data_IF_313692549689
#
_entry.id   IF_313692549689
#
_cell.length_a   1.000
_cell.length_b   1.000
_cell.length_c   1.000
_cell.angle_alpha   90.00
_cell.angle_beta   90.00
_cell.angle_gamma   90.00
#
_symmetry.space_group_name_H-M   'P 1'
#
loop_
_entity.id
_entity.type
_entity.pdbx_description
1 polymer ?
#
# COMPACT_ATOMS: atom_id res chain seq x y z
N UNK A 1 20.95 30.96 -4.98
CA UNK A 1 19.78 30.55 -4.05
C UNK A 1 19.43 29.22 -4.90
N UNK A 2 20.12 28.40 -4.07
CA UNK A 2 19.50 26.93 -4.70
C UNK A 2 18.42 26.46 -3.79
N UNK A 3 17.22 26.20 -4.86
CA UNK A 3 15.60 25.87 -4.68
C UNK A 3 16.55 24.37 -3.96
N UNK A 4 16.54 24.01 -2.84
CA UNK A 4 16.78 22.86 -2.23
C UNK A 4 15.55 22.13 -1.73
N UNK A 5 15.07 21.14 -2.62
CA UNK A 5 13.88 20.45 -3.05
C UNK A 5 13.56 19.52 -2.25
N UNK A 6 13.97 19.67 -0.66
CA UNK A 6 13.91 19.17 0.63
C UNK A 6 12.09 18.50 0.36
N UNK A 7 12.23 17.33 0.44
CA UNK A 7 10.98 16.40 0.45
C UNK A 7 9.82 16.24 0.82
N UNK A 8 9.11 17.32 0.50
CA UNK A 8 7.76 17.90 0.23
C UNK A 8 6.79 16.34 0.19
N UNK A 9 7.45 15.44 -0.84
CA UNK A 9 6.58 14.21 -0.98
C UNK A 9 6.06 13.69 -0.15
N UNK A 10 6.76 13.09 0.76
CA UNK A 10 7.09 11.68 1.94
C UNK A 10 5.64 12.84 3.01
N UNK A 11 5.59 14.37 3.33
CA UNK A 11 4.70 14.35 4.34
C UNK A 11 3.07 14.41 3.31
N UNK A 12 3.34 15.00 2.15
CA UNK A 12 2.35 14.95 1.23
C UNK A 12 1.70 13.63 1.01
N UNK A 13 2.27 12.59 1.01
CA UNK A 13 1.91 11.30 0.89
C UNK A 13 1.26 10.49 1.92
N UNK A 14 1.57 11.35 3.44
CA UNK A 14 0.86 10.77 4.62
C UNK A 14 -0.28 11.72 4.94
N UNK A 15 -0.50 13.06 4.24
CA UNK A 15 -1.54 13.90 4.03
C UNK A 15 -2.62 12.85 3.03
N UNK A 16 -2.12 13.32 2.01
CA UNK A 16 -3.06 12.01 0.71
C UNK A 16 -4.00 10.82 1.25
N UNK A 17 -2.79 10.12 2.21
CA UNK A 17 -3.39 9.18 2.91
C UNK A 17 -4.37 9.03 3.98
N UNK A 18 -4.26 10.39 4.58
CA UNK A 18 -5.17 10.38 5.39
C UNK A 18 -6.50 10.93 5.15
N UNK A 19 -6.70 11.79 3.95
CA UNK A 19 -7.55 12.38 3.38
C UNK A 19 -8.67 10.75 2.69
N UNK A 20 -7.76 10.00 2.35
CA UNK A 20 -8.06 8.56 1.36
C UNK A 20 -9.04 7.98 2.21
N UNK A 21 -8.55 7.98 3.51
CA UNK A 21 -8.75 6.68 4.92
C UNK A 21 -10.09 7.39 5.24
N UNK A 22 -10.55 8.38 5.17
CA UNK A 22 -11.89 9.45 5.60
C UNK A 22 -12.83 9.60 4.68
N UNK A 23 -12.38 10.13 3.19
CA UNK A 23 -13.00 10.48 2.61
C UNK A 23 -12.96 9.99 1.25
N UNK A 24 -12.49 8.71 0.69
CA UNK A 24 -12.39 7.60 -0.26
C UNK A 24 -13.61 7.23 -0.33
N UNK A 25 -14.30 7.38 -1.66
CA UNK A 25 -14.19 7.57 -2.58
C UNK A 25 -14.40 9.53 -2.76
N UNK A 26 -13.39 10.58 -3.44
CA UNK A 26 -13.52 11.34 -3.43
C UNK A 26 -14.87 12.55 -3.85
N UNK A 27 -15.78 11.69 -4.53
CA UNK A 27 -16.69 11.84 -5.08
C UNK A 27 -17.97 10.91 -4.59
N UNK A 28 -19.00 10.66 -3.93
CA UNK A 28 -19.95 9.60 -3.40
C UNK A 28 -19.86 9.58 -2.28
N UNK A 29 -20.93 8.46 -1.92
CA UNK A 29 -20.53 7.74 -0.52
C UNK A 29 -19.60 7.23 -0.18
N UNK A 30 -18.74 7.23 1.20
CA UNK A 30 -17.91 6.92 2.04
C UNK A 30 -17.75 5.50 1.73
N UNK A 31 -17.09 4.58 1.04
CA UNK A 31 -16.64 3.38 1.22
C UNK A 31 -15.58 2.87 2.07
N UNK A 32 -15.48 1.83 2.88
CA UNK A 32 -14.74 1.27 3.52
C UNK A 32 -13.52 0.55 2.90
N UNK A 33 -12.33 1.18 2.97
CA UNK A 33 -11.38 1.16 2.70
C UNK A 33 -10.12 0.70 3.25
N UNK A 34 -8.96 0.23 2.53
CA UNK A 34 -7.66 0.12 3.32
C UNK A 34 -6.59 0.81 2.62
N UNK A 35 -6.06 1.96 3.11
CA UNK A 35 -4.78 2.37 2.36
C UNK A 35 -3.43 2.13 3.14
N UNK A 36 -2.89 2.21 1.87
CA UNK A 36 -1.17 1.39 2.29
C UNK A 36 -0.83 2.55 1.28
N UNK A 37 0.88 2.30 1.79
CA UNK A 37 1.35 3.06 1.23
C UNK A 37 3.12 2.19 0.46
N UNK A 38 2.90 2.73 -0.55
CA UNK A 38 4.44 2.33 -1.04
C UNK A 38 4.21 0.75 -1.39
N UNK A 39 3.44 0.38 -2.03
CA UNK A 39 2.71 -1.02 -2.33
C UNK A 39 2.96 -1.32 -4.30
N UNK A 40 3.03 -2.82 -3.96
CA UNK A 40 2.91 -2.86 -5.72
C UNK A 40 3.97 -4.15 -6.02
N UNK A 41 3.99 -4.75 -6.98
CA UNK A 41 4.73 -5.60 -7.63
C UNK A 41 6.61 -5.43 -7.23
N UNK A 42 7.17 -6.30 -7.63
CA UNK A 42 8.57 -6.73 -7.54
C UNK A 42 8.96 -5.83 -8.65
N UNK A 43 8.45 -4.94 -9.71
CA UNK A 43 8.33 -4.47 -10.62
C UNK A 43 7.83 -3.20 -11.00
N UNK A 44 6.92 -2.46 -10.37
CA UNK A 44 6.48 -1.25 -10.19
C UNK A 44 5.48 -0.96 -8.92
N UNK A 45 5.76 -0.16 -8.61
CA UNK A 45 5.23 0.32 -6.88
C UNK A 45 4.80 1.51 -6.94
N UNK A 46 3.40 1.80 -6.31
CA UNK A 46 2.95 2.86 -6.22
C UNK A 46 2.82 3.91 -4.73
N UNK A 47 3.01 4.82 -5.10
CA UNK A 47 2.97 5.55 -3.69
C UNK A 47 1.72 5.39 -2.68
N UNK A 48 0.66 5.21 -3.26
CA UNK A 48 -0.10 5.39 -2.12
C UNK A 48 -1.06 4.67 -2.67
N UNK A 49 -2.03 3.55 -2.05
CA UNK A 49 -2.76 2.35 -2.44
C UNK A 49 -3.75 2.65 -2.00
N UNK A 50 -5.07 2.54 -2.55
CA UNK A 50 -6.35 2.69 -1.74
C UNK A 50 -7.20 1.49 -2.14
N UNK A 51 -7.70 0.93 -1.16
CA UNK A 51 -8.33 -0.77 -1.54
C UNK A 51 -9.76 -0.39 -1.26
N UNK A 52 -10.83 -0.37 -2.21
CA UNK A 52 -12.14 -0.23 -1.81
C UNK A 52 -12.37 -2.03 -1.68
N UNK A 53 -12.83 -2.29 -0.09
CA UNK A 53 -13.50 -3.38 0.32
C UNK A 53 -15.09 -3.93 0.02
N UNK A 54 -15.36 -4.75 0.09
CA UNK A 54 -16.27 -5.73 0.87
C UNK A 54 -16.63 -5.69 2.15
N UNK A 55 -17.51 -5.65 3.11
CA UNK A 55 -17.36 -4.90 4.10
C UNK A 55 -17.50 -6.27 5.11
N UNK A 56 -18.38 -7.12 4.40
CA UNK A 56 -18.88 -8.36 4.97
C UNK A 56 -17.65 -9.46 4.59
N UNK A 57 -16.98 -9.42 3.12
CA UNK A 57 -15.42 -9.89 3.45
C UNK A 57 -14.59 -9.80 4.02
N UNK A 58 -14.44 -8.34 4.45
CA UNK A 58 -13.33 -8.30 4.83
C UNK A 58 -13.46 -8.55 6.81
N UNK A 59 -15.04 -8.29 6.81
CA UNK A 59 -14.64 -9.29 8.66
C UNK A 59 -15.14 -10.98 8.27
N UNK A 60 -14.82 -11.69 7.00
CA UNK A 60 -15.00 -13.12 7.31
C UNK A 60 -13.26 -12.98 7.04
N UNK A 61 -12.61 -12.55 6.25
CA UNK A 61 -11.23 -12.10 5.95
C UNK A 61 -10.36 -11.92 7.81
N UNK A 62 -11.10 -11.27 8.42
CA UNK A 62 -10.26 -11.20 10.01
C UNK A 62 -10.08 -12.82 10.65
N UNK A 63 -10.84 -13.62 10.21
CA UNK A 63 -10.64 -14.73 10.73
C UNK A 63 -9.56 -15.89 10.19
N UNK A 64 -8.62 -15.65 9.38
CA UNK A 64 -7.36 -15.66 8.96
C UNK A 64 -6.40 -14.98 9.85
N UNK A 65 -6.71 -13.89 10.62
CA UNK A 65 -5.85 -13.17 11.59
C UNK A 65 -5.37 -11.97 10.84
N UNK A 66 -4.51 -10.98 11.73
CA UNK A 66 -3.84 -9.76 10.81
C UNK A 66 -2.67 -9.89 10.63
N UNK A 67 -1.96 -11.03 10.45
CA UNK A 67 -1.22 -11.22 9.38
C UNK A 67 -1.37 -11.66 7.93
N UNK A 68 -0.93 -10.93 6.67
CA UNK A 68 -0.90 -11.79 5.57
C UNK A 68 -0.98 -12.93 5.54
N UNK A 69 -1.50 -13.41 4.21
CA UNK A 69 -1.62 -14.28 3.39
C UNK A 69 -0.62 -14.08 2.36
N UNK A 70 1.13 -14.60 2.07
CA UNK A 70 1.72 -14.83 1.43
C UNK A 70 0.73 -15.69 -0.13
N UNK A 71 1.76 -16.17 -1.20
CA UNK A 71 0.91 -16.75 -2.34
C UNK A 71 1.08 -18.19 -2.32
N UNK A 72 1.53 -18.95 -1.09
CA UNK A 72 1.54 -20.45 -0.68
C UNK A 72 0.15 -20.47 0.26
N UNK A 73 0.43 -19.43 1.38
CA UNK A 73 -0.46 -19.88 2.04
C UNK A 73 -2.16 -19.41 1.15
N UNK A 74 -2.03 -18.49 0.59
CA UNK A 74 -3.17 -18.06 -0.44
C UNK A 74 -3.63 -19.58 -0.89
N UNK A 75 -2.82 -20.11 -1.50
CA UNK A 75 -3.18 -21.59 -2.62
C UNK A 75 -3.19 -22.45 -1.57
N UNK A 76 -2.87 -22.58 -0.72
CA UNK A 76 -3.65 -23.50 0.35
C UNK A 76 -5.13 -23.68 1.11
N UNK A 77 -5.17 -21.77 1.37
CA UNK A 77 -6.28 -21.37 1.93
C UNK A 77 -7.44 -21.75 1.30
N UNK A 78 -7.10 -20.94 0.27
CA UNK A 78 -8.22 -20.77 -1.06
C UNK A 78 -8.84 -22.08 -1.57
N UNK A 79 -7.94 -23.63 -1.93
CA UNK A 79 -7.78 -24.98 -2.41
C UNK A 79 -7.96 -25.65 -1.74
N UNK A 80 -8.11 -25.48 -0.20
CA UNK A 80 -8.18 -26.39 1.33
C UNK A 80 -9.97 -27.26 1.20
N UNK A 81 -10.16 -28.36 0.93
CA UNK A 81 -11.23 -28.79 1.17
C UNK A 81 -12.25 -29.08 2.23
N UNK A 82 -13.65 -28.87 2.22
CA UNK A 82 -14.53 -28.69 3.51
C UNK A 82 -14.35 -29.98 4.30
N UNK A 83 -13.74 -31.12 3.83
CA UNK A 83 -13.67 -32.06 4.64
C UNK A 83 -12.26 -32.69 4.65
N UNK A 84 -11.23 -33.91 5.73
CA UNK A 84 -10.09 -34.58 5.50
C UNK A 84 -10.11 -34.95 4.26
N UNK A 85 -8.81 -34.63 3.88
CA UNK A 85 -8.07 -34.82 2.31
C UNK A 85 -6.72 -34.69 2.68
N UNK A 86 -6.00 -35.85 1.90
CA UNK A 86 -4.49 -35.49 2.03
C UNK A 86 -4.26 -34.02 0.46
N UNK A 87 -3.41 -33.81 1.53
CA UNK A 87 -2.95 -32.52 0.51
C UNK A 87 -2.25 -32.38 -0.88
N UNK A 88 -1.86 -33.65 -1.15
CA UNK A 88 -1.25 -33.39 -3.10
C UNK A 88 -2.62 -33.99 -3.86
N UNK A 89 -3.24 -34.69 -2.91
CA UNK A 89 -5.11 -34.55 -3.46
C UNK A 89 -5.80 -33.55 -3.74
N UNK A 90 -6.12 -32.49 -2.71
CA UNK A 90 -7.09 -31.93 -2.18
C UNK A 90 -6.41 -30.74 -3.42
N UNK A 91 -5.00 -30.37 -3.07
CA UNK A 91 -4.56 -28.96 -3.70
C UNK A 91 -4.10 -28.72 -5.17
N UNK A 92 -4.05 -28.27 -5.62
CA UNK A 92 -4.05 -27.79 -7.37
C UNK A 92 -2.49 -27.95 -7.12
N UNK A 93 -2.06 -28.65 -7.97
CA UNK A 93 -0.25 -28.84 -8.46
C UNK A 93 0.37 -27.31 -8.37
N UNK A 94 0.97 -26.88 -7.74
CA UNK A 94 1.67 -25.27 -7.44
C UNK A 94 2.73 -25.08 -8.20
N UNK A 95 2.53 -25.65 -9.58
CA UNK A 95 3.99 -25.22 -10.03
C UNK A 95 5.45 -25.15 -9.73
N UNK A 96 5.42 -25.94 -8.41
CA UNK A 96 7.28 -25.91 -7.60
C UNK A 96 7.05 -27.10 -6.81
N UNK A 97 8.19 -27.44 -6.30
CA UNK A 97 7.83 -28.57 -5.35
C UNK A 97 7.24 -28.72 -4.26
N UNK A 98 6.97 -29.55 -4.21
CA UNK A 98 5.65 -30.11 -2.91
C UNK A 98 6.31 -30.12 -1.23
N UNK A 99 7.38 -29.25 -1.26
CA UNK A 99 8.04 -29.63 0.22
C UNK A 99 7.78 -27.80 0.65
N UNK A 100 7.24 -26.97 -0.26
CA UNK A 100 6.92 -25.48 -0.08
C UNK A 100 5.91 -25.29 0.23
N UNK A 101 4.80 -26.20 -0.04
CA UNK A 101 3.16 -26.52 0.08
C UNK A 101 3.14 -27.18 1.49
N UNK A 102 4.07 -28.02 1.83
CA UNK A 102 4.66 -28.49 2.86
C UNK A 102 4.67 -27.80 4.14
N UNK A 103 5.46 -26.74 3.43
CA UNK A 103 5.91 -25.78 5.06
C UNK A 103 5.03 -24.97 5.30
N UNK A 104 4.04 -24.40 4.32
CA UNK A 104 3.13 -23.40 4.47
C UNK A 104 2.16 -24.05 4.99
N UNK A 105 1.45 -25.34 4.77
CA UNK A 105 0.34 -25.72 5.69
C UNK A 105 0.90 -26.18 7.10
N UNK A 106 1.83 -26.20 7.36
CA UNK A 106 2.37 -26.79 9.01
C UNK A 106 1.97 -25.01 9.48
N UNK A 107 2.69 -23.79 8.83
CA UNK A 107 2.43 -22.63 9.10
C UNK A 107 0.99 -21.99 9.23
N UNK A 108 -0.30 -22.77 8.35
CA UNK A 108 -1.01 -22.44 8.69
C UNK A 108 -1.72 -23.27 9.33
N UNK A 109 -1.41 -24.37 9.77
CA UNK A 109 -1.85 -24.91 10.86
C UNK A 109 -1.64 -24.65 12.35
N UNK A 110 -0.27 -24.28 12.32
CA UNK A 110 0.12 -23.14 13.90
C UNK A 110 -0.62 -22.21 13.75
N UNK A 111 -0.67 -21.55 12.78
CA UNK A 111 -1.81 -20.36 12.65
C UNK A 111 -3.20 -20.29 12.86
N UNK A 112 -3.59 -21.56 13.15
CA UNK A 112 -5.04 -21.97 13.12
C UNK A 112 -5.78 -21.34 12.32
N UNK A 113 -5.50 -21.01 10.90
CA UNK A 113 -6.44 -21.04 10.20
C UNK A 113 -6.61 -21.99 9.16
N UNK A 114 -5.84 -23.16 9.02
CA UNK A 114 -5.95 -24.21 8.50
C UNK A 114 -5.84 -25.51 9.42
N UNK A 115 -7.04 -26.72 9.28
CA UNK A 115 -7.19 -27.99 9.99
C UNK A 115 -6.29 -28.48 9.44
N UNK A 116 -4.92 -29.35 10.34
CA UNK A 116 -4.01 -30.00 9.39
C UNK A 116 -3.63 -31.44 10.94
N UNK A 117 -4.14 -32.56 10.23
CA UNK A 117 -3.39 -33.68 10.91
C UNK A 117 -2.86 -34.59 10.26
N UNK A 118 -2.12 -35.85 11.12
CA UNK A 118 -0.98 -36.55 10.22
C UNK A 118 -1.88 -38.18 10.82
N UNK A 119 -1.73 -38.38 9.30
CA UNK A 119 -2.29 -40.23 9.47
C UNK A 119 -1.66 -41.03 8.51
N UNK A 120 -0.70 -41.92 9.32
CA UNK A 120 0.24 -42.54 8.92
C UNK A 120 1.31 -42.03 8.42
N UNK A 121 2.18 -41.63 7.36
CA UNK A 121 2.90 -41.25 6.66
C UNK A 121 2.23 -39.84 5.76
N UNK A 122 0.78 -39.68 5.79
CA UNK A 122 -0.13 -38.59 5.03
C UNK A 122 0.13 -37.60 6.00
N UNK A 123 0.00 -36.36 5.41
CA UNK A 123 -0.65 -35.08 5.95
C UNK A 123 -2.11 -34.54 5.41
N UNK A 124 -3.48 -34.95 6.51
CA UNK A 124 -4.50 -33.96 5.74
C UNK A 124 -4.96 -32.92 6.19
N UNK A 125 -5.09 -32.42 5.15
CA UNK A 125 -5.63 -30.77 5.48
C UNK A 125 -7.33 -30.72 5.46
N UNK A 126 -7.93 -29.90 5.89
CA UNK A 126 -9.54 -29.66 5.82
C UNK A 126 -9.21 -27.95 6.14
N UNK A 127 -9.95 -27.10 5.25
CA UNK A 127 -10.01 -25.91 5.44
C UNK A 127 -11.20 -25.55 6.68
N UNK A 128 -10.55 -24.46 7.59
CA UNK A 128 -11.49 -24.14 8.65
C UNK A 128 -12.77 -22.56 8.24
N UNK A 129 -12.04 -21.92 7.30
CA UNK A 129 -13.18 -20.99 7.17
C UNK A 129 -12.72 -21.37 5.29
N UNK A 130 -14.02 -20.45 4.81
CA UNK A 130 -14.05 -20.22 3.20
C UNK A 130 -13.18 -18.78 3.12
N UNK A 131 -12.24 -18.83 2.13
CA UNK A 131 -11.86 -17.63 2.06
C UNK A 131 -12.42 -16.76 1.04
N UNK A 132 -12.59 -15.83 1.46
CA UNK A 132 -13.50 -14.55 1.12
C UNK A 132 -12.92 -13.73 -0.23
N UNK A 133 -14.29 -13.58 -1.27
CA UNK A 133 -14.00 -12.35 -1.85
C UNK A 133 -14.10 -10.75 -1.24
N UNK A 134 -12.96 -10.70 -0.88
CA UNK A 134 -12.85 -9.31 0.42
C UNK A 134 -12.66 -8.03 -0.87
N UNK A 135 -11.85 -8.39 -1.40
CA UNK A 135 -11.24 -6.85 -2.41
C UNK A 135 -12.16 -6.65 -3.66
N UNK A 136 -12.79 -5.34 -3.72
CA UNK A 136 -13.74 -4.80 -4.64
C UNK A 136 -12.85 -4.24 -5.76
N UNK A 137 -11.49 -2.91 -5.52
CA UNK A 137 -10.89 -2.65 -5.96
C UNK A 137 -9.95 -1.92 -5.52
N UNK A 138 -8.47 -1.73 -6.64
CA UNK A 138 -7.26 -1.65 -6.51
C UNK A 138 -7.38 -0.01 -7.35
N UNK A 139 -7.10 1.32 -6.28
CA UNK A 139 -6.55 2.30 -6.86
C UNK A 139 -5.64 2.70 -6.65
N UNK A 140 -4.41 3.11 -7.28
CA UNK A 140 -3.29 3.84 -7.08
C UNK A 140 -2.95 4.93 -7.42
N UNK A 141 -2.34 5.54 -6.66
CA UNK A 141 -2.35 7.53 -6.55
C UNK A 141 -0.98 7.68 -6.81
N UNK A 142 -0.43 8.10 -7.34
CA UNK A 142 0.90 8.75 -7.48
C UNK A 142 0.86 10.49 -6.59
N UNK A 143 2.06 10.34 -5.73
CA UNK A 143 2.32 11.76 -5.51
C UNK A 143 2.87 12.71 -6.07
N UNK A 144 2.34 13.70 -6.15
CA UNK A 144 3.94 14.57 -6.95
C UNK A 144 3.02 16.00 -6.66
N UNK A 145 3.37 16.48 -5.57
CA UNK A 145 3.17 17.67 -5.40
C UNK A 145 3.37 18.79 -5.78
N UNK A 146 4.64 18.98 -6.05
CA UNK A 146 5.38 20.25 -7.25
C UNK A 146 5.25 19.11 -8.56
N UNK A 147 4.84 19.19 -9.26
CA UNK A 147 4.28 18.92 -10.45
C UNK A 147 4.78 19.98 -11.69
N UNK A 148 6.15 19.79 -12.16
CA UNK A 148 5.98 20.32 -13.18
C UNK A 148 6.71 19.91 -14.55
N UNK A 149 7.09 20.15 -15.82
CA UNK A 149 6.90 19.76 -17.38
C UNK A 149 8.10 18.65 -17.14
N UNK A 150 8.92 18.68 -16.10
CA UNK A 150 10.18 17.72 -16.63
C UNK A 150 9.66 16.33 -15.34
N UNK A 151 9.00 16.97 -14.14
CA UNK A 151 8.48 15.60 -13.57
C UNK A 151 7.11 15.07 -14.39
N UNK A 152 6.43 15.53 -14.56
CA UNK A 152 5.14 15.46 -15.80
C UNK A 152 5.58 13.88 -16.60
N UNK A 153 6.75 14.50 -17.38
CA UNK A 153 7.40 13.44 -18.66
C UNK A 153 7.56 12.07 -18.14
N UNK A 154 8.54 12.29 -16.58
CA UNK A 154 8.67 10.87 -16.14
C UNK A 154 7.82 10.09 -15.44
N UNK A 155 6.52 10.66 -14.91
CA UNK A 155 5.82 10.35 -14.28
C UNK A 155 4.27 9.76 -15.73
N UNK A 156 4.18 10.82 -16.86
CA UNK A 156 3.47 10.34 -18.00
C UNK A 156 4.11 8.50 -18.35
N UNK A 157 5.46 8.40 -18.38
CA UNK A 157 6.19 6.96 -18.51
C UNK A 157 5.64 6.02 -17.30
N UNK A 158 5.90 6.64 -16.11
CA UNK A 158 4.90 5.54 -15.10
C UNK A 158 3.66 5.13 -14.76
N UNK A 159 2.95 6.34 -15.68
CA UNK A 159 1.20 6.09 -15.56
C UNK A 159 0.86 5.39 -16.89
N UNK A 160 1.82 5.16 -18.18
CA UNK A 160 1.18 4.50 -19.16
C UNK A 160 1.11 3.26 -18.86
N UNK A 161 2.78 2.56 -17.98
CA UNK A 161 3.01 1.09 -17.88
C UNK A 161 1.82 0.94 -17.06
N UNK A 162 1.40 1.95 -15.90
CA UNK A 162 -0.07 1.28 -15.08
C UNK A 162 -1.33 0.74 -16.01
N UNK A 163 -1.77 1.76 -16.54
CA UNK A 163 -2.86 1.92 -17.67
C UNK A 163 -2.47 0.90 -18.49
N UNK A 164 -1.27 0.30 -19.28
CA UNK A 164 -1.03 -0.61 -20.55
C UNK A 164 -1.39 -1.77 -18.99
N UNK A 165 -0.72 -1.97 -18.21
CA UNK A 165 -0.75 -3.31 -17.58
C UNK A 165 -2.23 -3.50 -16.49
N UNK A 166 -2.94 -2.55 -16.57
CA UNK A 166 -4.48 -2.60 -15.87
C UNK A 166 -4.57 -3.38 -14.70
N UNK A 167 -3.07 -3.12 -13.39
CA UNK A 167 -3.40 -4.08 -12.86
C UNK A 167 -4.23 -2.75 -11.63
N UNK A 168 -4.63 -1.88 -11.45
CA UNK A 168 -5.18 -1.06 -10.36
C UNK A 168 -6.95 -0.71 -11.63
N UNK A 169 -7.93 -0.89 -11.03
CA UNK A 169 -9.03 -0.53 -11.25
C UNK A 169 -9.39 1.39 -12.17
N UNK A 170 -8.45 1.99 -11.30
CA UNK A 170 -8.02 2.88 -11.38
C UNK A 170 -6.71 4.26 -11.27
N UNK A 171 -5.87 4.70 -11.85
CA UNK A 171 -4.74 5.34 -11.53
C UNK A 171 -4.83 6.70 -11.63
N UNK A 172 -4.49 7.80 -10.54
CA UNK A 172 -4.60 8.63 -10.22
C UNK A 172 -3.17 9.44 -9.86
N UNK A 173 -3.03 11.01 -10.17
CA UNK A 173 -2.03 11.64 -9.83
C UNK A 173 -2.81 12.47 -8.47
N UNK A 174 -1.91 12.93 -7.56
CA UNK A 174 -2.34 13.61 -6.48
C UNK A 174 -0.78 14.98 -6.53
N UNK A 175 -1.17 15.74 -6.74
CA UNK A 175 -0.77 17.33 -6.76
C UNK A 175 -1.17 18.00 -5.41
N UNK A 176 -0.51 19.79 -5.46
CA UNK A 176 -0.73 20.39 -4.26
C UNK A 176 -1.44 21.34 -5.36
N UNK A 177 -2.49 21.93 -4.53
CA UNK A 177 -2.83 23.41 -5.68
C UNK A 177 -2.07 24.27 -5.68
N UNK A 178 -2.34 25.13 -7.10
CA UNK A 178 -1.25 26.32 -7.27
C UNK A 178 -1.61 27.71 -7.11
N UNK A 179 -3.07 27.11 -7.08
CA UNK A 179 -3.51 28.76 -7.05
C UNK A 179 -4.03 29.13 -8.12
N UNK A 180 -3.26 28.89 -9.39
CA UNK A 180 -3.31 29.33 -10.69
C UNK A 180 -4.79 28.72 -11.24
N UNK A 181 -5.13 29.85 -12.13
CA UNK A 181 -6.19 29.48 -12.98
C UNK A 181 -7.19 27.79 -13.24
N UNK A 182 -5.83 27.41 -13.99
CA UNK A 182 -5.80 26.28 -14.70
C UNK A 182 -4.70 25.35 -14.05
N UNK A 183 -4.78 23.82 -13.79
CA UNK A 183 -3.82 23.75 -12.63
C UNK A 183 -2.71 23.11 -13.75
N UNK A 184 -1.39 23.19 -13.60
CA UNK A 184 -0.60 23.09 -14.26
C UNK A 184 -0.25 21.64 -14.93
N UNK A 185 -1.00 20.50 -13.96
CA UNK A 185 -1.57 19.33 -14.16
C UNK A 185 -2.25 18.65 -15.06
N UNK A 186 -3.20 19.48 -15.48
CA UNK A 186 -4.18 19.79 -16.71
C UNK A 186 -3.66 20.14 -17.69
N UNK A 187 -2.11 20.62 -17.67
CA UNK A 187 -1.72 20.89 -19.21
C UNK A 187 -0.32 19.92 -19.52
N UNK A 188 -0.22 19.19 -18.93
CA UNK A 188 0.90 18.16 -18.86
C UNK A 188 0.12 17.03 -19.79
N UNK A 189 1.18 16.07 -20.39
CA UNK A 189 0.95 15.24 -21.32
C UNK A 189 0.78 13.82 -20.35
N UNK A 190 0.34 13.71 -19.31
CA UNK A 190 -0.20 12.66 -18.77
C UNK A 190 -1.73 11.70 -19.47
N UNK A 191 -1.15 10.42 -19.00
CA UNK A 191 -2.22 9.17 -20.20
C UNK A 191 -3.68 9.78 -19.84
N UNK A 192 -4.84 10.17 -20.44
CA UNK A 192 -6.13 10.50 -20.19
C UNK A 192 -7.26 9.57 -19.26
N UNK A 193 -6.52 8.58 -19.28
CA UNK A 193 -7.33 7.51 -18.24
C UNK A 193 -6.72 7.92 -17.06
N UNK A 194 -5.54 8.71 -16.75
CA UNK A 194 -5.01 8.86 -15.53
C UNK A 194 -6.13 9.98 -14.78
N UNK A 195 -6.65 10.11 -13.26
CA UNK A 195 -7.28 10.99 -13.12
C UNK A 195 -6.35 11.86 -12.22
N UNK A 196 -6.71 12.98 -11.95
CA UNK A 196 -6.04 14.29 -11.33
C UNK A 196 -6.81 14.89 -10.19
N UNK A 197 -5.95 14.62 -8.98
CA UNK A 197 -6.79 15.07 -7.50
C UNK A 197 -5.89 16.22 -6.93
N UNK A 198 -6.17 17.32 -7.09
CA UNK A 198 -5.84 18.49 -6.49
C UNK A 198 -6.17 18.69 -4.50
N UNK A 199 -4.87 18.96 -3.96
CA UNK A 199 -4.72 19.01 -2.65
C UNK A 199 -4.41 20.37 -2.06
N UNK A 200 -5.21 20.79 -1.11
CA UNK A 200 -5.23 21.82 -0.48
C UNK A 200 -5.98 22.29 0.80
N UNK A 201 -5.34 22.42 2.03
CA UNK A 201 -6.00 22.63 3.18
C UNK A 201 -6.17 21.27 3.80
N UNK A 202 -5.47 20.02 3.38
CA UNK A 202 -6.21 18.63 3.92
C UNK A 202 -7.38 18.30 3.16
N UNK A 203 -7.39 19.09 2.19
CA UNK A 203 -8.70 18.44 1.56
C UNK A 203 -8.27 18.07 0.05
N UNK A 204 -9.07 17.18 -1.16
CA UNK A 204 -8.76 16.74 -1.96
C UNK A 204 -9.65 17.21 -3.14
N UNK A 205 -9.59 17.51 -4.03
CA UNK A 205 -10.85 18.16 -5.53
C UNK A 205 -10.29 17.69 -6.75
N UNK A 206 -11.16 16.71 -7.38
CA UNK A 206 -11.25 16.09 -8.48
C UNK A 206 -10.80 17.56 -9.39
N UNK A 207 -9.75 16.73 -10.35
CA UNK A 207 -9.46 18.22 -11.68
C UNK A 207 -9.59 17.21 -13.01
N UNK A 208 -9.26 16.40 -12.91
CA UNK A 208 -9.90 14.98 -14.10
C UNK A 208 -10.40 13.84 -13.40
N UNK A 209 -11.20 13.20 -14.34
CA UNK A 209 -11.62 11.86 -13.72
C UNK A 209 -11.14 10.86 -14.08
N UNK A 210 -10.51 9.86 -13.49
CA UNK A 210 -10.10 8.58 -14.24
C UNK A 210 -11.19 7.56 -15.09
N UNK A 211 -10.51 6.61 -16.07
CA UNK A 211 -11.18 6.07 -16.83
C UNK A 211 -11.59 4.96 -15.80
N UNK A 212 -11.91 4.41 -15.61
CA UNK A 212 -11.81 2.64 -15.14
C UNK A 212 -11.30 1.78 -15.86
N UNK A 213 -10.21 1.19 -15.71
CA UNK A 213 -9.40 -0.01 -16.24
C UNK A 213 -10.45 -1.19 -15.72
N UNK A 214 -9.93 -1.94 -16.89
CA UNK A 214 -10.24 -3.40 -17.05
C UNK A 214 -9.41 -4.31 -16.47
N UNK A 215 -9.29 -4.91 -15.18
CA UNK A 215 -8.65 -6.10 -14.65
C UNK A 215 -8.87 -7.62 -15.34
N UNK A 216 -10.04 -7.81 -15.54
CA UNK A 216 -10.40 -8.44 -15.96
C UNK A 216 -9.90 -8.85 -17.48
N UNK A 217 -9.30 -8.43 -18.19
CA UNK A 217 -8.89 -8.01 -19.15
C UNK A 217 -7.38 -8.83 -19.51
N UNK A 218 -6.90 -9.74 -20.49
CA UNK A 218 -5.32 -9.37 -20.68
C UNK A 218 -4.10 -7.59 -20.60
N UNK A 219 -3.76 -7.74 -19.77
CA UNK A 219 -2.90 -6.69 -19.49
C UNK A 219 -1.29 -6.60 -20.27
N UNK A 220 -1.11 -5.29 -20.65
CA UNK A 220 0.04 -5.30 -21.49
C UNK A 220 1.61 -4.86 -20.36
N UNK A 221 2.44 -5.98 -20.09
CA UNK A 221 3.54 -5.45 -19.51
C UNK A 221 5.41 -5.35 -20.53
N UNK A 222 5.31 -3.82 -20.13
CA UNK A 222 6.05 -3.02 -20.82
C UNK A 222 7.18 -3.92 -20.25
N UNK A 223 8.23 -4.63 -20.86
CA UNK A 223 9.58 -4.79 -20.49
C UNK A 223 10.62 -4.29 -20.60
N UNK A 224 10.66 -3.67 -21.84
CA UNK A 224 11.90 -2.37 -22.15
C UNK A 224 10.84 -1.60 -23.14
N UNK A 225 11.29 -0.61 -22.58
CA UNK A 225 11.53 1.09 -23.31
C UNK A 225 12.51 1.42 -23.81
N UNK A 226 13.10 1.30 -24.93
CA UNK A 226 13.94 2.04 -25.40
C UNK A 226 14.55 3.59 -24.79
N UNK A 227 15.64 4.20 -24.37
CA UNK A 227 15.60 5.80 -23.95
C UNK A 227 15.11 6.69 -24.71
N UNK A 228 15.03 6.13 -26.19
CA UNK A 228 14.11 7.18 -27.48
C UNK A 228 15.06 8.49 -27.77
N UNK A 229 14.95 8.89 -28.50
CA UNK A 229 15.13 10.04 -29.70
C UNK A 229 15.09 10.33 -30.60
N UNK A 230 15.29 11.46 -31.54
CA UNK A 230 14.58 12.37 -32.77
C UNK A 230 15.11 11.10 -33.79
N UNK A 231 16.20 10.20 -33.66
CA UNK A 231 17.00 8.88 -34.35
C UNK A 231 16.42 7.37 -33.75
N UNK A 232 16.35 6.97 -32.84
CA UNK A 232 16.32 5.89 -32.03
C UNK A 232 14.83 5.47 -32.57
N UNK A 233 14.81 4.48 -33.11
CA UNK A 233 13.68 3.40 -34.13
C UNK A 233 13.34 2.20 -33.03
N UNK A 234 13.94 1.70 -31.98
CA UNK A 234 14.11 0.51 -31.66
C UNK A 234 12.44 0.49 -31.09
N UNK A 235 12.24 -0.70 -31.14
CA UNK A 235 10.92 -1.03 -30.70
C UNK A 235 11.08 -1.44 -29.14
N UNK A 236 9.97 -0.84 -28.57
CA UNK A 236 9.75 -1.26 -27.52
C UNK A 236 9.76 -3.08 -27.25
N UNK A 237 9.91 -3.51 -25.85
CA UNK A 237 9.72 -5.07 -25.58
C UNK A 237 8.13 -5.04 -24.91
N UNK A 238 7.25 -5.86 -24.89
CA UNK A 238 6.04 -6.35 -24.09
C UNK A 238 5.76 -7.59 -24.00
N UNK A 239 5.01 -7.90 -22.72
CA UNK A 239 4.46 -9.43 -23.04
C UNK A 239 3.13 -8.85 -22.58
N UNK A 240 1.92 -9.89 -22.79
CA UNK A 240 0.61 -9.76 -22.41
C UNK A 240 0.65 -10.99 -21.25
N UNK A 241 -0.09 -10.32 -20.22
CA UNK A 241 -0.86 -11.46 -18.86
C UNK A 241 -1.79 -11.23 -19.15
N UNK A 242 -1.61 -12.80 -18.38
CA UNK A 242 -3.56 -13.13 -17.95
C UNK A 242 -3.88 -12.39 -17.54
N UNK A 243 -5.52 -12.23 -17.26
CA UNK A 243 -6.19 -11.92 -16.06
C UNK A 243 -5.98 -12.85 -14.47
N UNK A 244 -5.94 -14.00 -14.92
CA UNK A 244 -5.16 -14.94 -13.76
C UNK A 244 -4.13 -14.65 -12.72
N UNK A 245 -3.60 -14.02 -13.78
CA UNK A 245 -1.97 -13.28 -13.22
C UNK A 245 -2.19 -12.01 -12.12
N UNK A 246 -3.09 -10.95 -13.04
CA UNK A 246 -3.29 -10.05 -12.81
C UNK A 246 -4.47 -10.09 -11.22
N UNK A 247 -5.65 -11.03 -11.35
CA UNK A 247 -6.14 -11.20 -9.60
C UNK A 247 -5.15 -12.00 -8.75
N UNK A 248 -4.58 -12.47 -9.02
CA UNK A 248 -3.43 -13.00 -7.94
C UNK A 248 -2.35 -12.13 -7.37
N UNK A 249 -2.20 -11.23 -8.57
CA UNK A 249 -1.32 -10.19 -7.93
C UNK A 249 -1.75 -8.91 -6.99
N UNK A 250 -3.33 -8.63 -7.72
CA UNK A 250 -4.04 -7.33 -6.82
C UNK A 250 -4.58 -7.82 -5.51
N UNK A 251 -4.72 -9.88 -5.32
CA UNK A 251 -4.76 -10.42 -3.92
C UNK A 251 -3.54 -9.90 -2.80
N UNK A 252 -2.18 -10.28 -3.92
CA UNK A 252 -0.87 -10.24 -2.78
C UNK A 252 -0.58 -8.95 -2.42
N UNK A 253 -1.20 -7.61 -3.12
CA UNK A 253 -1.05 -6.55 -2.92
C UNK A 253 -2.28 -6.26 -2.12
N UNK A 254 -3.05 -6.59 -1.78
CA UNK A 254 -4.00 -6.28 -1.27
C UNK A 254 -3.98 -7.08 0.61
N UNK A 255 -3.44 -8.25 0.15
CA UNK A 255 -3.25 -8.97 1.53
C UNK A 255 -1.89 -8.51 2.55
N UNK A 256 -0.79 -8.15 1.11
CA UNK A 256 0.40 -6.60 2.15
C UNK A 256 -0.54 -5.83 2.41
N UNK A 257 -1.25 -4.85 1.96
CA UNK A 257 -2.22 -3.77 2.28
C UNK A 257 -2.97 -4.17 3.62
N UNK A 258 -3.41 -5.49 3.84
CA UNK A 258 -4.17 -5.82 4.89
C UNK A 258 -3.32 -6.11 6.27
N UNK A 259 -2.24 -6.44 6.35
CA UNK A 259 -1.16 -6.12 6.86
C UNK A 259 -0.19 -4.95 7.64
N UNK A 260 0.04 -4.14 6.76
CA UNK A 260 0.57 -3.14 6.84
C UNK A 260 -0.02 -1.90 6.49
N UNK A 261 -1.28 -1.47 6.15
CA UNK A 261 -2.14 -0.43 5.71
C UNK A 261 -2.38 0.39 7.05
N UNK A 262 -2.86 1.25 6.82
CA UNK A 262 -3.13 2.50 7.68
C UNK A 262 -1.80 2.84 8.69
N UNK A 263 -1.19 3.72 7.88
CA UNK A 263 0.00 4.50 7.56
C UNK A 263 1.24 4.24 8.61
N UNK A 264 1.78 2.61 9.05
CA UNK A 264 2.98 2.72 9.48
C UNK A 264 4.25 3.30 8.60
N UNK A 265 4.66 3.55 9.12
CA UNK A 265 5.92 4.27 8.39
C UNK A 265 7.42 4.81 9.62
N UNK A 266 7.20 4.14 10.80
CA UNK A 266 7.55 4.03 11.42
C UNK A 266 9.00 3.68 11.34
N UNK A 267 9.39 2.33 10.61
CA UNK A 267 10.47 1.77 10.38
C UNK A 267 10.89 2.15 9.60
N UNK A 268 11.18 3.43 8.76
CA UNK A 268 11.95 4.07 8.04
C UNK A 268 12.22 5.44 8.56
N UNK A 269 11.95 5.49 9.79
CA UNK A 269 12.00 6.72 10.89
C UNK A 269 13.30 6.32 11.64
N UNK A 270 13.67 7.68 12.44
CA UNK A 270 14.57 7.98 13.51
C UNK A 270 13.40 8.34 14.88
N UNK A 271 12.19 7.57 14.91
CA UNK A 271 12.14 8.32 16.23
C UNK A 271 12.78 8.36 17.83
N UNK A 272 13.75 7.40 17.70
CA UNK A 272 14.75 7.12 18.83
C UNK A 272 15.78 8.46 18.68
N UNK A 273 15.53 9.31 17.81
CA UNK A 273 16.53 10.76 17.62
C UNK A 273 15.87 11.41 18.91
N UNK A 274 16.19 12.56 19.91
CA UNK A 274 15.30 13.43 20.45
C UNK A 274 15.00 14.65 20.03
N UNK A 275 15.49 14.96 18.68
CA UNK A 275 14.97 15.90 18.00
C UNK A 275 14.05 15.44 17.03
N UNK A 276 13.15 14.07 17.02
CA UNK A 276 12.17 13.61 16.74
C UNK A 276 10.25 14.38 17.45
N UNK A 277 9.85 14.72 16.63
CA UNK A 277 8.40 14.95 16.96
C UNK A 277 7.80 14.85 15.67
N UNK A 278 6.06 14.18 16.62
CA UNK A 278 5.15 13.86 15.43
C UNK A 278 4.57 15.29 15.50
N UNK A 279 4.03 15.97 14.42
CA UNK A 279 3.18 16.99 14.26
C UNK A 279 2.17 16.53 13.69
N UNK A 280 0.86 17.23 14.21
CA UNK A 280 -0.28 16.84 12.96
C UNK A 280 -0.51 18.53 12.65
N UNK A 281 -0.50 17.62 11.01
CA UNK A 281 -0.95 18.70 10.11
C UNK A 281 -2.21 18.61 9.35
N UNK A 282 -3.37 18.72 8.85
CA UNK A 282 -3.99 18.29 7.74
C UNK A 282 -4.53 17.31 8.32
N UNK A 283 -4.89 16.91 9.28
CA UNK A 283 -5.44 15.52 10.29
C UNK A 283 -4.03 14.36 10.36
N UNK A 284 -3.21 14.90 9.80
CA UNK A 284 -2.18 13.60 9.52
C UNK A 284 -0.58 13.90 10.34
N UNK A 285 -0.62 12.82 11.15
CA UNK A 285 0.23 12.98 11.58
C UNK A 285 1.76 12.64 10.56
N UNK A 286 2.74 13.97 10.89
CA UNK A 286 3.74 13.93 9.78
C UNK A 286 4.91 13.89 11.31
N UNK A 287 6.05 13.36 10.51
CA UNK A 287 7.38 13.12 11.72
C UNK A 287 8.20 14.59 11.01
N UNK A 288 8.53 15.69 11.94
CA UNK A 288 9.27 16.46 12.19
C UNK A 288 10.95 16.35 13.18
N UNK A 289 11.61 16.77 12.45
CA UNK A 289 13.39 17.34 12.61
C UNK A 289 13.02 18.82 13.65
N UNK A 290 13.06 19.19 15.30
CA UNK A 290 13.65 20.15 15.15
C UNK A 290 14.62 21.02 15.22
N UNK A 291 15.84 20.38 14.95
CA UNK A 291 16.82 20.70 14.63
C UNK A 291 17.03 21.64 13.14
N UNK A 292 16.33 20.42 12.03
CA UNK A 292 16.38 20.83 10.54
C UNK A 292 15.28 21.92 10.53
N UNK A 293 14.35 21.92 11.26
CA UNK A 293 13.00 22.98 10.74
C UNK A 293 12.19 22.46 9.89
N UNK A 294 11.90 21.05 9.65
CA UNK A 294 10.86 20.42 8.49
C UNK A 294 10.89 19.41 9.24
N UNK A 295 10.20 18.40 8.33
CA UNK A 295 9.69 17.32 8.49
C UNK A 295 10.87 16.22 8.07
N UNK A 296 10.61 15.36 8.23
CA UNK A 296 11.40 14.30 8.34
C UNK A 296 11.85 13.55 6.64
N UNK A 297 12.68 13.47 6.54
CA UNK A 297 12.59 12.40 4.95
C UNK A 297 13.89 11.53 5.80
N UNK A 298 13.68 10.07 4.87
CA UNK A 298 14.61 9.00 4.87
C UNK A 298 15.58 9.21 3.97
N UNK A 299 15.95 10.93 3.41
CA UNK A 299 17.40 11.18 3.07
C UNK A 299 18.28 11.43 3.76
N UNK A 300 17.69 12.75 4.68
CA UNK A 300 18.54 13.82 5.56
C UNK A 300 18.55 12.82 6.73
N UNK A 301 17.44 12.22 7.29
CA UNK A 301 17.61 11.72 8.72
C UNK A 301 17.31 10.30 8.98
N UNK A 302 18.42 9.62 8.24
CA UNK A 302 19.12 8.13 8.13
C UNK A 302 19.93 8.10 8.99
N UNK A 303 21.11 6.61 9.04
CA UNK A 303 21.66 6.39 9.75
C UNK A 303 23.16 7.63 9.73
N UNK A 304 23.28 8.10 8.52
CA UNK A 304 24.48 9.05 8.94
C UNK A 304 24.07 10.54 9.01
N UNK A 305 22.69 10.73 9.64
CA UNK A 305 22.31 11.83 9.87
C UNK A 305 23.21 13.31 10.84
N UNK A 306 24.64 13.67 10.54
CA UNK A 306 24.97 13.85 11.68
C UNK A 306 25.02 14.57 12.87
N UNK A 307 23.55 15.33 12.83
CA UNK A 307 21.95 16.10 13.82
C UNK A 307 21.47 15.02 14.93
N UNK A 308 22.11 13.56 14.34
CA UNK A 308 21.57 12.48 15.35
C UNK A 308 21.87 12.50 16.77
N UNK A 309 21.12 12.32 17.48
CA UNK A 309 21.32 12.44 18.85
C UNK A 309 20.10 11.39 19.36
N UNK A 310 20.96 10.74 20.60
CA UNK A 310 19.74 9.07 21.14
C UNK A 310 19.05 10.42 21.68
N UNK A 311 18.00 9.74 21.86
CA UNK A 311 16.84 9.90 23.43
C UNK A 311 18.20 9.92 24.99
N UNK A 312 18.21 10.58 25.31
CA UNK A 312 18.35 10.81 26.57
C UNK A 312 17.86 10.13 27.64
N UNK A 313 18.55 8.60 27.96
CA UNK A 313 18.43 7.88 29.14
C UNK A 313 17.22 7.90 30.17
N UNK A 314 17.66 9.50 30.69
CA UNK A 314 16.42 9.79 31.80
C UNK A 314 15.41 10.06 31.34
N UNK A 315 15.10 10.15 30.07
CA UNK A 315 13.88 10.49 29.20
C UNK A 315 12.95 9.08 29.21
N UNK A 316 13.59 7.58 29.65
CA UNK A 316 13.18 6.25 29.09
C UNK A 316 12.55 5.99 30.42
N UNK A 317 12.90 6.69 31.79
CA UNK A 317 12.31 6.24 32.81
C UNK A 317 11.37 7.26 33.41
N UNK A 318 10.86 8.35 32.77
CA UNK A 318 9.74 8.88 32.43
C UNK A 318 8.15 7.88 32.35
N UNK A 319 7.22 8.19 33.30
CA UNK A 319 5.93 7.16 33.28
C UNK A 319 5.16 7.96 32.04
N UNK A 320 4.14 7.40 31.95
CA UNK A 320 2.99 7.82 31.05
C UNK A 320 3.16 9.40 30.88
N UNK A 321 3.10 10.35 29.35
CA UNK A 321 2.47 9.25 28.29
C UNK A 321 3.49 8.84 27.82
N UNK A 322 5.64 9.06 27.96
CA UNK A 322 6.51 8.79 27.65
C UNK A 322 7.30 7.32 28.04
N UNK A 323 6.77 6.59 28.36
CA UNK A 323 7.02 5.50 29.23
C UNK A 323 7.67 5.01 28.17
N UNK A 324 9.36 4.76 28.28
CA UNK A 324 10.51 4.02 27.98
C UNK A 324 10.65 5.02 26.62
N UNK A 325 10.47 6.24 26.32
CA UNK A 325 11.11 7.33 25.87
C UNK A 325 9.84 7.81 25.01
N UNK A 326 9.97 9.14 24.49
CA UNK A 326 8.86 9.70 22.99
C UNK A 326 8.78 9.14 22.35
N UNK A 327 10.24 8.09 21.55
CA UNK A 327 10.53 7.50 20.20
C UNK A 327 9.46 6.09 20.67
N UNK A 328 9.19 5.74 21.64
CA UNK A 328 8.23 4.49 22.15
C UNK A 328 6.88 4.72 22.09
N UNK A 329 6.57 6.33 22.65
CA UNK A 329 5.67 6.83 22.78
C UNK A 329 4.66 7.25 21.69
N UNK A 330 5.44 7.51 20.63
CA UNK A 330 4.78 7.99 18.83
C UNK A 330 4.86 6.46 18.31
N UNK A 331 5.80 5.80 18.94
CA UNK A 331 5.34 4.05 17.93
C UNK A 331 4.17 3.43 18.06
N UNK A 332 3.79 3.63 19.51
CA UNK A 332 2.25 3.57 20.27
C UNK A 332 1.24 4.36 19.82
N UNK A 333 1.51 5.80 19.29
CA UNK A 333 0.39 6.24 18.98
C UNK A 333 0.19 6.19 17.60
N UNK A 334 1.09 5.63 16.54
CA UNK A 334 0.62 5.19 15.23
C UNK A 334 0.13 3.72 15.28
N UNK A 335 0.78 2.92 16.25
CA UNK A 335 0.15 1.56 16.55
C UNK A 335 -1.89 1.69 16.79
N UNK A 336 -1.59 2.36 17.56
CA UNK A 336 -3.21 2.65 18.30
C UNK A 336 -3.83 2.98 16.82
N UNK A 337 -3.66 4.21 15.82
CA UNK A 337 -3.92 4.61 14.89
C UNK A 337 -4.20 3.67 13.92
N UNK A 338 -3.49 2.83 14.01
CA UNK A 338 -3.52 1.35 12.99
C UNK A 338 -4.87 0.77 13.13
N UNK A 339 -4.40 0.58 14.69
CA UNK A 339 -5.60 -0.57 14.89
C UNK A 339 -7.14 0.29 15.04
N UNK A 340 -6.96 1.75 15.34
CA UNK A 340 -8.15 2.94 14.88
C UNK A 340 -9.10 2.23 13.86
N UNK A 341 -8.19 2.57 12.50
CA UNK A 341 -8.49 2.79 11.36
C UNK A 341 -9.03 1.31 10.49
N UNK A 342 -8.27 0.28 11.39
CA UNK A 342 -8.67 -1.47 10.95
C UNK A 342 -9.79 -1.48 11.60
N UNK A 343 -10.17 -1.09 12.68
CA UNK A 343 -11.48 -1.38 13.37
C UNK A 343 -12.72 -0.59 12.66
N UNK A 344 -12.09 0.57 11.82
CA UNK A 344 -13.55 1.29 11.22
C UNK A 344 -13.44 0.80 9.98
N UNK A 345 -12.38 0.28 9.03
CA UNK A 345 -12.58 -0.44 7.81
C UNK A 345 -13.66 -2.07 7.98
N UNK A 346 -12.94 -2.59 9.10
CA UNK A 346 -13.99 -3.90 9.34
C UNK A 346 -14.90 -3.45 10.04
N UNK A 347 -16.57 -3.79 9.56
CA UNK A 347 -17.46 -3.48 10.11
C UNK A 347 -17.66 -4.46 11.61
N UNK A 348 -17.70 -3.55 12.57
CA UNK A 348 -17.85 -4.71 13.77
C UNK A 348 -18.98 -5.43 13.57
N UNK A 349 -18.89 -6.55 14.64
CA UNK A 349 -20.30 -7.43 14.59
C UNK A 349 -21.21 -6.25 15.11
N UNK A 350 -21.85 -5.59 14.57
CA UNK A 350 -22.59 -4.86 15.83
C UNK A 350 -23.78 -6.05 16.19
N UNK A 351 -23.49 -6.58 17.29
CA UNK A 351 -24.09 -6.91 17.79
C UNK A 351 -24.74 -6.43 19.71
#
# INVERSE_FOLDING_TARGET
>A
MTRERIDHEFGFELRVCRWAERNWPPEGDPSPVIVSRQLGTRGRRWDTVVLEVDPEGLAQRTRFGHERLDADLLHAVRNAPPEWEYYREALPHPGYPWRYVRESIHAAGERGILDVRKRGNRIEIRRRYDYPDWLSRVIAIENKPDLDASAARVLGDQLERDVALGLADEVWVATRATGERVEPALLEDLPVEAGILVFSEGEASVRWHPRRLSPADPGTRITERPPGGDHDRSAARFEYVSPEWKADKRLAIAERAYERGWRSYIDTMRPDCRHFEGRIDSDALVPHCTVKGHEQTAAECSGSCPEFSPEPPAWRTKGWPIEGGPGKGIKKVLECRRERARSEATPASRR
#
